data_IF_318890639594
#
_entry.id   IF_318890639594
#
_cell.length_a   1.000
_cell.length_b   1.000
_cell.length_c   1.000
_cell.angle_alpha   90.00
_cell.angle_beta   90.00
_cell.angle_gamma   90.00
#
_symmetry.space_group_name_H-M   'P 1'
#
loop_
_entity.id
_entity.type
_entity.pdbx_description
1 polymer ?
#
# COMPACT_ATOMS: atom_id res chain seq x y z
N UNK A 1 32.98 -39.21 -38.13
CA UNK A 1 33.40 -39.92 -36.76
C UNK A 1 33.35 -38.76 -35.87
N UNK A 2 32.27 -38.46 -35.17
CA UNK A 2 31.88 -37.44 -34.04
C UNK A 2 32.43 -38.21 -32.83
N UNK A 3 32.97 -37.67 -32.34
CA UNK A 3 33.22 -38.66 -30.71
C UNK A 3 32.10 -37.97 -29.52
N UNK A 4 31.66 -38.25 -28.96
CA UNK A 4 30.29 -38.02 -27.85
C UNK A 4 30.68 -37.67 -26.87
N UNK A 5 30.11 -36.56 -26.66
CA UNK A 5 30.19 -35.30 -25.06
C UNK A 5 30.33 -36.64 -23.98
N UNK A 6 31.13 -36.41 -22.76
CA UNK A 6 31.56 -36.92 -21.98
C UNK A 6 30.24 -36.21 -20.62
N UNK A 7 29.24 -37.02 -20.40
CA UNK A 7 27.91 -36.20 -19.62
C UNK A 7 28.39 -36.02 -18.30
N UNK A 8 28.89 -34.89 -17.80
CA UNK A 8 28.96 -34.34 -16.26
C UNK A 8 27.68 -34.48 -15.75
N UNK A 9 27.54 -35.29 -15.17
CA UNK A 9 26.43 -35.47 -13.92
C UNK A 9 26.63 -34.36 -12.55
N UNK A 10 25.95 -33.22 -12.90
CA UNK A 10 25.96 -32.18 -11.56
C UNK A 10 24.96 -32.90 -10.52
N UNK A 11 24.95 -33.54 -9.36
CA UNK A 11 24.47 -33.76 -8.48
C UNK A 11 23.97 -32.33 -7.99
N UNK A 12 22.79 -31.66 -8.21
CA UNK A 12 22.83 -30.79 -7.40
C UNK A 12 21.69 -30.78 -5.65
N UNK A 13 22.64 -31.19 -4.78
CA UNK A 13 21.99 -31.45 -3.48
C UNK A 13 20.92 -30.02 -3.09
N UNK A 14 19.62 -30.07 -3.06
CA UNK A 14 19.06 -28.74 -2.76
C UNK A 14 18.54 -28.95 -1.34
N UNK A 15 19.33 -28.64 -0.66
CA UNK A 15 19.51 -27.82 0.81
C UNK A 15 18.23 -27.19 0.98
N UNK A 16 17.19 -27.92 1.96
CA UNK A 16 16.27 -27.48 2.94
C UNK A 16 16.70 -26.15 3.78
N UNK A 17 17.02 -25.38 3.69
CA UNK A 17 16.90 -24.26 4.29
C UNK A 17 15.62 -23.52 4.42
N UNK A 18 15.46 -22.99 5.85
CA UNK A 18 14.12 -21.83 5.72
C UNK A 18 14.43 -20.91 4.75
N UNK A 19 13.31 -21.03 3.72
CA UNK A 19 13.07 -20.13 2.85
C UNK A 19 13.33 -18.48 3.15
N UNK A 20 13.83 -17.29 2.80
CA UNK A 20 14.09 -16.04 2.94
C UNK A 20 12.50 -15.93 3.20
N UNK A 21 12.64 -15.22 4.55
CA UNK A 21 11.83 -14.78 5.19
C UNK A 21 11.55 -13.47 4.53
N UNK A 22 10.18 -13.50 3.21
CA UNK A 22 10.32 -12.22 2.32
C UNK A 22 11.13 -11.03 2.95
N UNK A 23 11.95 -10.86 2.08
CA UNK A 23 12.33 -9.42 1.92
C UNK A 23 11.34 -8.11 1.93
N UNK A 24 11.44 -7.67 3.19
CA UNK A 24 10.14 -6.49 3.20
C UNK A 24 11.04 -5.36 1.92
N UNK A 25 10.43 -5.79 0.44
CA UNK A 25 11.03 -4.54 -0.42
C UNK A 25 10.54 -2.96 0.57
N UNK A 26 12.02 -2.80 0.95
CA UNK A 26 12.17 -1.31 1.36
C UNK A 26 12.04 -0.64 0.07
N UNK A 27 10.78 -0.86 -0.85
CA UNK A 27 10.75 -0.30 -2.19
C UNK A 27 11.01 0.96 -1.78
N UNK A 28 11.49 1.25 -3.06
CA UNK A 28 11.73 2.94 -3.33
C UNK A 28 11.06 3.86 -2.83
N UNK A 29 11.79 4.62 -1.82
CA UNK A 29 10.72 5.54 -1.04
C UNK A 29 9.67 6.35 -1.64
N UNK A 30 8.48 6.13 -1.78
CA UNK A 30 7.41 6.63 -2.60
C UNK A 30 7.26 7.76 -2.25
N UNK A 31 7.36 9.03 -3.35
CA UNK A 31 7.38 10.31 -3.05
C UNK A 31 5.76 10.77 -2.97
N UNK A 32 5.19 10.55 -1.82
CA UNK A 32 3.18 11.14 -1.88
C UNK A 32 3.23 12.39 -1.95
N UNK A 33 4.26 13.15 -3.05
CA UNK A 33 3.61 14.47 -3.06
C UNK A 33 3.29 14.62 -4.25
N UNK A 34 3.84 13.60 -4.94
CA UNK A 34 3.35 13.57 -6.45
C UNK A 34 2.64 12.03 -6.93
N UNK A 35 1.88 12.00 -5.58
CA UNK A 35 1.03 10.77 -6.29
C UNK A 35 -0.48 10.94 -7.16
N UNK A 36 -0.70 10.72 -7.97
CA UNK A 36 -1.84 10.56 -8.63
C UNK A 36 -3.07 10.53 -8.38
N UNK A 37 -4.16 11.66 -8.96
CA UNK A 37 -5.38 11.79 -8.53
C UNK A 37 -6.33 11.02 -8.03
N UNK A 38 -6.08 9.71 -8.50
CA UNK A 38 -7.00 8.70 -8.04
C UNK A 38 -6.34 8.02 -6.88
N UNK A 39 -5.29 8.87 -6.09
CA UNK A 39 -4.89 8.69 -4.39
C UNK A 39 -4.96 9.46 -4.11
N UNK A 40 -5.10 10.89 -4.26
CA UNK A 40 -5.62 12.11 -3.31
C UNK A 40 -6.82 11.78 -3.06
N UNK A 41 -6.89 11.72 -1.41
CA UNK A 41 -8.11 11.59 -0.81
C UNK A 41 -8.74 13.26 -0.94
N UNK A 42 -9.56 13.36 -1.00
CA UNK A 42 -11.10 14.33 -0.85
C UNK A 42 -11.86 13.99 0.13
N UNK A 43 -12.05 13.57 0.59
CA UNK A 43 -12.91 13.11 2.00
C UNK A 43 -13.02 12.02 2.61
N UNK A 44 -13.15 11.53 3.50
CA UNK A 44 -13.57 10.19 4.35
C UNK A 44 -14.40 10.00 5.13
N UNK A 45 -16.08 9.43 4.89
CA UNK A 45 -16.63 9.01 5.70
C UNK A 45 -16.57 7.97 6.56
N UNK A 46 -17.49 7.43 7.62
CA UNK A 46 -17.20 6.72 8.92
C UNK A 46 -19.08 6.61 9.07
N UNK A 47 -19.60 5.40 8.27
CA UNK A 47 -20.74 5.05 8.85
C UNK A 47 -21.36 3.29 8.87
N UNK A 48 -21.55 2.90 10.54
CA UNK A 48 -21.59 1.32 10.60
C UNK A 48 -20.45 0.55 10.16
N UNK A 49 -19.48 0.88 10.64
CA UNK A 49 -18.19 0.27 10.19
C UNK A 49 -17.41 0.01 9.13
N UNK A 50 -18.28 1.13 8.03
CA UNK A 50 -17.30 0.79 6.94
C UNK A 50 -16.64 2.46 6.40
N UNK A 51 -15.48 2.58 6.18
CA UNK A 51 -15.12 3.72 5.76
C UNK A 51 -15.42 3.70 4.02
N UNK A 52 -16.05 5.14 3.67
CA UNK A 52 -15.87 5.87 2.16
C UNK A 52 -14.87 6.60 2.30
N UNK A 53 -13.69 6.31 1.26
CA UNK A 53 -12.94 7.45 1.36
C UNK A 53 -13.04 7.44 -0.89
N UNK A 54 -13.18 9.20 -0.53
CA UNK A 54 -13.27 9.49 -2.18
C UNK A 54 -11.95 10.25 -2.38
N UNK A 55 -11.18 10.07 -3.77
CA UNK A 55 -10.61 10.62 -4.07
C UNK A 55 -10.62 11.28 -5.23
N UNK A 56 -9.98 12.21 -5.50
CA UNK A 56 -9.83 13.10 -6.60
C UNK A 56 -10.47 12.84 -7.88
N UNK A 57 -9.82 11.61 -8.16
CA UNK A 57 -9.75 10.99 -9.84
C UNK A 57 -10.52 9.99 -9.84
N UNK A 58 -11.39 9.53 -9.32
CA UNK A 58 -12.26 8.25 -9.03
C UNK A 58 -13.38 8.23 -8.09
N UNK A 59 -14.36 7.14 -7.99
CA UNK A 59 -15.82 6.75 -7.19
C UNK A 59 -14.64 6.40 -5.98
N UNK A 60 -16.03 6.51 -4.74
CA UNK A 60 -15.79 6.30 -3.78
C UNK A 60 -15.52 4.89 -2.97
N UNK A 61 -14.80 4.88 -2.71
CA UNK A 61 -13.75 2.65 -2.51
C UNK A 61 -14.44 2.85 -1.19
N UNK A 62 -14.98 1.46 -0.72
CA UNK A 62 -15.61 1.18 0.85
C UNK A 62 -14.71 0.26 1.18
N UNK A 63 -14.27 0.40 2.36
CA UNK A 63 -13.22 -0.28 3.29
C UNK A 63 -14.04 -0.75 4.62
N UNK A 64 -13.74 -2.16 5.06
CA UNK A 64 -14.21 -2.37 6.31
C UNK A 64 -13.44 -1.82 7.38
N UNK A 65 -14.15 -1.17 8.82
CA UNK A 65 -13.55 -0.94 9.24
C UNK A 65 -11.73 -1.60 9.74
N UNK A 66 -11.76 -2.64 10.11
CA UNK A 66 -10.40 -3.09 10.40
C UNK A 66 -9.50 -3.44 8.88
N UNK A 67 -9.92 -3.16 8.05
CA UNK A 67 -9.07 -3.00 6.42
C UNK A 67 -8.73 -2.03 6.04
N UNK A 68 -9.05 -0.76 6.48
CA UNK A 68 -8.67 0.66 6.39
C UNK A 68 -7.41 0.90 7.76
N UNK A 69 -6.36 1.10 7.33
CA UNK A 69 -5.83 1.99 8.48
C UNK A 69 -5.09 3.33 8.26
N UNK A 70 -4.77 4.29 9.04
CA UNK A 70 -4.07 5.55 9.13
C UNK A 70 -3.36 5.72 9.34
N UNK A 71 -2.42 6.39 8.66
CA UNK A 71 -0.91 6.44 8.86
C UNK A 71 -0.25 7.91 8.95
N UNK A 72 0.82 8.73 9.69
CA UNK A 72 1.41 9.78 9.25
C UNK A 72 2.59 9.13 8.88
N UNK A 73 2.81 10.59 8.00
CA UNK A 73 4.48 10.49 7.79
C UNK A 73 4.35 12.20 6.97
N UNK A 74 5.70 13.16 8.01
CA UNK A 74 4.93 14.40 8.11
C UNK A 74 6.55 14.37 7.25
N UNK A 75 7.76 13.54 6.80
CA UNK A 75 8.72 13.68 6.36
C UNK A 75 8.40 14.39 4.87
N UNK A 76 9.53 14.79 4.26
CA UNK A 76 9.66 15.35 3.06
C UNK A 76 9.30 14.54 1.98
N UNK A 77 9.37 12.76 1.98
CA UNK A 77 8.89 12.16 0.75
C UNK A 77 6.98 11.94 0.93
N UNK A 78 6.63 12.47 2.43
CA UNK A 78 5.16 12.06 2.68
C UNK A 78 4.20 13.11 2.03
N UNK A 79 3.26 13.11 2.52
CA UNK A 79 2.33 13.88 1.42
C UNK A 79 2.13 15.42 1.74
N UNK A 80 1.53 16.00 0.91
CA UNK A 80 1.49 17.34 0.91
C UNK A 80 0.38 17.76 2.12
N UNK A 81 0.67 18.53 3.11
CA UNK A 81 -0.36 18.71 4.01
C UNK A 81 -1.98 19.39 3.07
N UNK A 82 -2.45 18.65 3.52
CA UNK A 82 -4.44 18.59 3.00
C UNK A 82 -5.12 17.84 1.98
N UNK A 83 -3.67 17.13 1.90
CA UNK A 83 -4.03 15.85 0.41
C UNK A 83 -3.29 14.67 1.28
N UNK A 84 -4.21 13.98 1.92
CA UNK A 84 -3.79 12.39 2.16
C UNK A 84 -3.36 11.45 0.93
N UNK A 85 -2.87 10.51 1.26
CA UNK A 85 -2.35 10.13 0.00
C UNK A 85 -2.98 8.45 0.98
N UNK A 86 -4.23 7.77 -0.44
CA UNK A 86 -4.60 6.72 -0.37
C UNK A 86 -3.89 5.78 -1.22
N UNK A 87 -3.29 4.65 -0.54
CA UNK A 87 -2.73 3.47 -1.01
C UNK A 87 -3.63 1.69 -0.54
N UNK A 88 -3.43 1.66 -1.79
CA UNK A 88 -4.17 -0.58 -1.68
C UNK A 88 -3.05 -0.97 -1.51
N UNK A 89 -3.45 -2.20 -0.24
CA UNK A 89 -2.64 -2.64 0.75
C UNK A 89 -2.47 -4.17 0.22
N UNK A 90 -3.72 -4.58 -0.92
CA UNK A 90 -4.09 -6.15 -0.57
C UNK A 90 -3.90 -6.80 -2.15
N UNK A 91 -4.01 -8.16 -2.51
CA UNK A 91 -4.42 -8.61 -3.59
C UNK A 91 -5.93 -9.04 -3.67
N UNK A 92 -6.44 -9.61 -2.40
CA UNK A 92 -7.52 -9.80 -2.62
C UNK A 92 -8.38 -8.71 -0.81
N UNK A 93 -9.44 -8.46 -1.29
CA UNK A 93 -10.11 -7.44 0.00
C UNK A 93 -9.84 -6.19 -0.41
N UNK A 94 -10.80 -5.29 0.08
CA UNK A 94 -10.31 -3.97 0.40
C UNK A 94 -9.61 -3.89 1.64
N UNK A 95 -8.64 -4.05 1.03
CA UNK A 95 -7.79 -3.13 1.94
C UNK A 95 -6.53 -1.97 2.17
N UNK A 96 -6.15 -0.93 2.67
CA UNK A 96 -5.66 0.23 2.47
C UNK A 96 -5.45 0.72 3.62
N UNK A 97 -4.62 1.62 3.17
CA UNK A 97 -3.88 3.08 4.02
C UNK A 97 -4.18 3.90 3.72
N UNK A 98 -4.52 4.52 4.51
CA UNK A 98 -4.43 6.27 4.10
C UNK A 98 -3.12 6.94 4.76
N UNK A 99 -2.28 7.77 4.41
CA UNK A 99 -1.55 8.82 4.98
C UNK A 99 -1.37 10.23 4.85
N UNK A 100 -1.54 10.74 6.05
CA UNK A 100 -1.89 12.14 6.43
C UNK A 100 -0.39 12.62 6.81
N UNK A 101 -0.41 14.01 6.23
CA UNK A 101 1.44 14.98 6.62
C UNK A 101 1.16 14.86 8.15
N UNK A 102 0.12 14.91 9.04
CA UNK A 102 0.12 15.18 10.49
C UNK A 102 -1.45 14.60 11.28
N UNK A 103 -1.33 14.36 12.25
CA UNK A 103 -2.47 14.10 13.04
C UNK A 103 -3.75 14.89 12.64
N UNK A 104 -3.41 16.43 12.79
CA UNK A 104 -4.14 17.30 12.43
C UNK A 104 -5.35 16.99 10.97
N UNK A 105 -4.27 17.49 10.29
CA UNK A 105 -4.81 16.91 9.29
C UNK A 105 -6.11 15.52 8.96
N UNK A 106 -5.56 14.69 9.77
CA UNK A 106 -6.45 13.49 10.10
C UNK A 106 -8.00 13.60 10.33
N UNK A 107 -7.73 14.44 11.38
CA UNK A 107 -8.69 15.21 12.44
C UNK A 107 -9.82 15.70 11.68
N UNK A 108 -9.04 16.55 10.46
CA UNK A 108 -9.75 17.44 9.63
C UNK A 108 -10.69 16.14 8.51
N UNK A 109 -10.16 15.68 8.10
CA UNK A 109 -10.77 15.09 7.32
C UNK A 109 -11.91 13.56 7.57
N UNK A 110 -12.17 13.30 8.78
CA UNK A 110 -12.71 12.17 9.28
C UNK A 110 -14.34 12.53 9.76
N UNK A 111 -15.29 12.14 8.86
CA UNK A 111 -16.21 12.44 9.41
C UNK A 111 -17.19 11.49 9.48
N UNK A 112 -18.16 11.84 10.85
CA UNK A 112 -19.48 10.40 11.43
C UNK A 112 -19.95 10.48 10.27
N UNK A 113 -21.22 9.53 9.83
CA UNK A 113 -22.33 10.26 9.48
C UNK A 113 -22.56 9.04 7.94
N UNK A 114 -24.12 8.74 7.87
CA UNK A 114 -24.92 8.62 6.85
C UNK A 114 -26.02 9.34 6.48
#
# INVERSE_FOLDING_TARGET
MTLIPTAVVIVLVVALGPGPAGAHQQGKKLHLREAPLNQQVEAIGYCKGTYRVVTKGGSPVAYPEFDLRFKTDSSASGPAPGTPIVINAGMRGNRGFVIFSSPEDMAAFLKTGC
#
